data_IF_161846385058
#
_entry.id   IF_161846385058
#
_cell.length_a   1.000
_cell.length_b   1.000
_cell.length_c   1.000
_cell.angle_alpha   90.00
_cell.angle_beta   90.00
_cell.angle_gamma   90.00
#
_symmetry.space_group_name_H-M   'P 1'
#
loop_
_entity.id
_entity.type
_entity.pdbx_description
1 polymer ?
#
# COMPACT_ATOMS: atom_id res chain seq x y z
N UNK A 1 -8.43 -10.40 -34.69
CA UNK A 1 -7.82 -10.65 -33.15
C UNK A 1 -9.37 -9.98 -32.67
N UNK A 2 -10.10 -10.29 -32.15
CA UNK A 2 -11.17 -9.83 -30.98
C UNK A 2 -11.27 -9.47 -29.74
N UNK A 3 -11.80 -8.31 -29.19
CA UNK A 3 -12.18 -7.83 -27.73
C UNK A 3 -13.36 -8.74 -27.08
N UNK A 4 -13.09 -9.53 -25.71
CA UNK A 4 -13.82 -10.35 -25.26
C UNK A 4 -14.03 -9.46 -23.27
N UNK A 5 -15.22 -9.17 -23.19
CA UNK A 5 -15.47 -8.36 -22.22
C UNK A 5 -15.35 -9.93 -21.12
N UNK A 6 -15.62 -9.77 -20.08
CA UNK A 6 -15.31 -10.87 -19.18
C UNK A 6 -16.14 -9.93 -17.84
N UNK A 7 -16.84 -10.75 -17.05
CA UNK A 7 -17.56 -9.42 -15.69
C UNK A 7 -17.31 -10.58 -14.92
N UNK A 8 -16.85 -9.85 -13.89
CA UNK A 8 -16.43 -10.57 -12.53
C UNK A 8 -17.54 -10.45 -11.86
N UNK A 9 -18.50 -11.87 -11.65
CA UNK A 9 -19.78 -11.99 -10.88
C UNK A 9 -19.79 -11.24 -9.38
N UNK A 10 -18.31 -11.26 -8.70
CA UNK A 10 -17.96 -11.06 -7.31
C UNK A 10 -18.12 -9.55 -7.38
N UNK A 11 -17.04 -9.42 -7.77
CA UNK A 11 -16.93 -8.17 -7.92
C UNK A 11 -17.55 -6.93 -8.96
N UNK A 12 -18.48 -7.34 -9.72
CA UNK A 12 -19.05 -6.74 -10.62
C UNK A 12 -18.10 -5.72 -11.53
N UNK A 13 -16.61 -5.87 -11.57
CA UNK A 13 -15.77 -5.40 -12.77
C UNK A 13 -15.87 -5.97 -13.79
N UNK A 14 -15.97 -5.40 -15.02
CA UNK A 14 -15.94 -6.06 -16.01
C UNK A 14 -14.43 -6.15 -16.84
N UNK A 15 -13.76 -7.07 -17.16
CA UNK A 15 -12.75 -6.82 -17.53
C UNK A 15 -12.11 -7.03 -18.89
N UNK A 16 -11.70 -6.30 -20.03
CA UNK A 16 -11.43 -6.31 -21.51
C UNK A 16 -10.41 -7.06 -21.43
N UNK A 17 -10.23 -8.12 -22.40
CA UNK A 17 -9.00 -9.05 -23.24
C UNK A 17 -9.11 -8.70 -24.82
N UNK A 18 -8.24 -8.71 -25.03
CA UNK A 18 -7.86 -8.77 -26.72
C UNK A 18 -7.27 -10.53 -26.87
N UNK A 19 -7.95 -11.04 -27.73
CA UNK A 19 -7.96 -12.41 -28.05
C UNK A 19 -7.43 -12.50 -29.73
N UNK A 20 -6.39 -13.12 -29.81
CA UNK A 20 -5.72 -13.50 -30.97
C UNK A 20 -5.87 -15.19 -31.20
N UNK A 21 -6.50 -15.58 -32.10
CA UNK A 21 -6.42 -17.17 -32.46
C UNK A 21 -5.24 -16.69 -32.95
N UNK A 22 -4.63 -18.39 -33.33
CA UNK A 22 -3.72 -19.05 -33.58
C UNK A 22 -3.62 -20.64 -33.93
N UNK A 23 -2.96 -21.14 -34.73
CA UNK A 23 -2.93 -22.48 -35.07
C UNK A 23 -1.43 -22.92 -34.40
N UNK A 24 -1.79 -23.81 -33.24
CA UNK A 24 -0.50 -24.22 -32.64
C UNK A 24 0.04 -25.58 -33.70
N UNK A 25 1.36 -25.82 -34.49
CA UNK A 25 2.02 -26.89 -34.84
C UNK A 25 1.91 -27.55 -34.35
N UNK A 26 2.62 -27.77 -33.18
CA UNK A 26 2.99 -28.58 -32.18
C UNK A 26 1.44 -29.80 -31.61
N UNK A 27 0.74 -28.87 -31.11
CA UNK A 27 -0.74 -29.74 -30.60
C UNK A 27 -1.77 -30.09 -32.29
N UNK A 28 -1.71 -29.73 -33.31
CA UNK A 28 -2.44 -29.70 -34.33
C UNK A 28 -3.87 -29.07 -34.32
N UNK A 29 -3.86 -27.96 -33.09
CA UNK A 29 -5.21 -27.23 -32.96
C UNK A 29 -5.49 -25.89 -33.21
N UNK A 30 -6.40 -25.46 -33.36
CA UNK A 30 -6.92 -24.25 -33.25
C UNK A 30 -6.61 -23.74 -31.67
N UNK A 31 -5.87 -22.46 -31.22
CA UNK A 31 -5.87 -22.05 -29.94
C UNK A 31 -6.17 -20.86 -29.86
N UNK A 32 -6.58 -20.02 -28.63
CA UNK A 32 -6.38 -18.50 -28.31
C UNK A 32 -5.80 -18.37 -27.38
N UNK A 33 -5.05 -16.90 -27.57
CA UNK A 33 -4.14 -16.51 -26.22
C UNK A 33 -4.88 -14.83 -26.56
N UNK A 34 -5.08 -15.05 -24.92
CA UNK A 34 -5.93 -13.75 -24.59
C UNK A 34 -4.52 -12.86 -23.63
N UNK A 35 -5.03 -11.75 -24.11
CA UNK A 35 -3.96 -10.36 -23.30
C UNK A 35 -5.03 -9.42 -22.46
N UNK A 36 -4.88 -9.43 -21.24
CA UNK A 36 -5.59 -7.88 -20.65
C UNK A 36 -5.48 -6.77 -20.79
N UNK A 37 -6.61 -5.91 -21.69
CA UNK A 37 -6.19 -4.35 -22.08
C UNK A 37 -6.71 -3.37 -21.01
N UNK A 38 -7.59 -4.01 -20.33
CA UNK A 38 -8.44 -3.60 -19.02
C UNK A 38 -8.87 -3.44 -18.11
N UNK A 39 -9.75 -2.83 -17.33
CA UNK A 39 -11.48 -2.91 -16.73
C UNK A 39 -12.36 -1.70 -17.95
N UNK A 40 -13.47 -2.10 -17.97
CA UNK A 40 -14.53 -0.53 -17.70
C UNK A 40 -15.18 -0.26 -16.65
N UNK A 41 -14.67 1.00 -16.70
CA UNK A 41 -15.29 2.02 -15.86
C UNK A 41 -16.82 1.83 -15.71
N UNK A 42 -17.30 1.64 -14.56
CA UNK A 42 -18.81 1.32 -14.51
C UNK A 42 -19.30 2.58 -14.73
N UNK A 43 -18.98 4.03 -14.35
CA UNK A 43 -19.69 5.41 -14.67
C UNK A 43 -18.83 5.89 -16.19
N UNK A 44 -18.78 5.56 -16.40
CA UNK A 44 -17.68 6.44 -17.73
C UNK A 44 -17.73 5.28 -19.10
N UNK A 45 -17.91 4.11 -18.57
CA UNK A 45 -18.15 2.98 -19.92
C UNK A 45 -16.88 2.62 -20.56
N UNK A 46 -15.85 3.80 -20.58
CA UNK A 46 -14.35 3.96 -20.74
C UNK A 46 -13.54 2.50 -20.17
N UNK A 47 -12.51 2.19 -20.99
CA UNK A 47 -11.82 0.79 -20.70
C UNK A 47 -10.50 1.60 -20.08
N UNK A 48 -10.43 1.20 -18.80
CA UNK A 48 -9.44 2.14 -17.89
C UNK A 48 -7.84 0.82 -18.31
N UNK A 49 -6.92 1.32 -18.64
CA UNK A 49 -6.29 -0.10 -18.47
C UNK A 49 -5.53 -0.51 -17.38
N UNK A 50 -5.86 -1.40 -16.78
CA UNK A 50 -5.58 -1.78 -15.67
C UNK A 50 -3.75 -2.44 -15.59
N UNK A 51 -3.15 -1.63 -15.49
CA UNK A 51 -1.23 -1.58 -15.82
C UNK A 51 -0.82 -3.23 -15.26
N UNK A 52 -0.08 -3.45 -16.14
CA UNK A 52 0.68 -4.30 -16.06
C UNK A 52 1.19 -4.66 -14.05
N UNK A 53 0.37 -5.59 -13.81
CA UNK A 53 0.32 -6.52 -13.08
C UNK A 53 2.23 -7.00 -13.16
N UNK A 54 3.16 -6.30 -12.56
CA UNK A 54 4.14 -6.27 -12.26
C UNK A 54 6.02 -6.20 -13.31
N UNK A 55 5.37 -5.23 -14.14
CA UNK A 55 6.65 -4.31 -14.79
C UNK A 55 5.83 -3.00 -14.62
N UNK A 56 6.67 -1.84 -14.03
CA UNK A 56 6.38 -0.21 -14.41
C UNK A 56 7.60 0.23 -16.03
N UNK A 57 6.47 -0.11 -17.07
CA UNK A 57 6.81 0.48 -18.11
C UNK A 57 6.64 2.00 -17.90
N UNK A 58 7.70 2.70 -17.97
CA UNK A 58 7.58 3.95 -17.79
C UNK A 58 7.24 4.43 -19.37
N UNK A 59 6.45 4.88 -19.63
CA UNK A 59 6.40 5.65 -20.87
C UNK A 59 5.31 6.18 -21.16
N UNK A 60 6.15 7.41 -21.10
CA UNK A 60 5.53 8.58 -20.91
C UNK A 60 3.93 9.11 -21.98
N UNK A 61 2.62 9.01 -21.20
CA UNK A 61 1.75 10.53 -21.66
C UNK A 61 0.69 10.49 -20.82
N UNK A 62 1.10 11.33 -19.36
CA UNK A 62 0.05 12.36 -19.37
C UNK A 62 0.55 13.44 -18.94
N UNK A 63 0.47 14.62 -19.72
CA UNK A 63 0.86 16.05 -19.10
C UNK A 63 -0.12 16.61 -18.98
N UNK A 64 -0.74 16.37 -17.05
CA UNK A 64 -1.23 17.32 -16.43
C UNK A 64 -2.04 16.43 -15.14
N UNK A 65 -0.82 16.09 -14.32
CA UNK A 65 -1.14 15.92 -12.60
C UNK A 65 0.61 16.18 -11.94
N UNK A 66 1.11 16.77 -12.13
CA UNK A 66 2.99 17.09 -11.50
C UNK A 66 3.16 18.44 -10.52
N UNK A 67 2.11 19.14 -10.54
CA UNK A 67 2.56 20.13 -9.78
C UNK A 67 2.52 20.07 -8.08
N UNK A 68 1.47 19.14 -7.71
CA UNK A 68 1.04 19.20 -6.49
C UNK A 68 2.36 17.86 -5.29
N UNK A 69 2.18 16.99 -6.51
CA UNK A 69 3.15 15.93 -5.68
C UNK A 69 4.39 16.25 -4.95
N UNK A 70 5.13 16.99 -5.23
CA UNK A 70 6.58 17.25 -4.46
C UNK A 70 6.29 17.85 -2.95
N UNK A 71 5.39 19.12 -3.02
CA UNK A 71 5.04 19.91 -2.00
C UNK A 71 4.43 19.13 -0.68
N UNK A 72 3.21 18.01 -1.58
CA UNK A 72 2.87 17.44 0.04
C UNK A 72 3.53 15.68 0.17
N UNK A 73 4.81 15.98 -0.57
CA UNK A 73 5.88 14.55 -0.10
C UNK A 73 6.60 15.54 0.86
N UNK A 74 7.15 16.84 0.62
CA UNK A 74 8.25 17.37 1.34
C UNK A 74 7.04 17.45 2.71
N UNK A 75 6.28 17.67 2.81
CA UNK A 75 5.55 18.33 3.99
C UNK A 75 5.08 16.72 4.90
N UNK A 76 4.73 16.01 4.14
CA UNK A 76 4.83 14.55 4.91
C UNK A 76 6.46 13.99 5.39
N UNK A 77 7.02 14.23 4.81
CA UNK A 77 8.77 13.67 5.34
C UNK A 77 8.94 14.68 6.82
N UNK A 78 8.32 16.11 6.80
CA UNK A 78 8.31 17.18 8.22
C UNK A 78 7.75 16.42 9.13
N UNK A 79 6.49 16.25 8.97
CA UNK A 79 5.31 15.63 9.59
C UNK A 79 5.82 14.24 9.97
N UNK A 80 6.97 13.44 9.11
CA UNK A 80 7.19 12.24 9.97
C UNK A 80 8.57 12.27 11.12
N UNK A 81 9.05 13.47 10.76
CA UNK A 81 10.07 13.92 11.85
C UNK A 81 9.85 14.38 13.06
N UNK A 82 8.67 15.58 12.70
CA UNK A 82 7.97 15.57 14.13
C UNK A 82 7.63 14.47 15.09
N UNK A 83 6.78 13.76 14.23
CA UNK A 83 6.13 12.26 14.77
C UNK A 83 7.41 11.89 15.61
N UNK A 84 8.41 11.39 14.84
CA UNK A 84 9.89 10.42 15.26
C UNK A 84 10.08 11.17 16.75
N UNK A 85 10.62 12.45 16.49
CA UNK A 85 10.67 13.74 17.78
C UNK A 85 10.13 13.06 19.08
N UNK A 86 8.76 13.63 18.94
CA UNK A 86 7.50 13.40 20.09
C UNK A 86 7.96 11.74 20.55
N UNK A 87 7.93 10.76 19.61
CA UNK A 87 7.81 9.53 19.94
C UNK A 87 9.29 9.38 21.07
N UNK A 88 10.34 9.74 20.59
CA UNK A 88 11.71 9.92 21.51
C UNK A 88 11.37 10.22 22.86
N UNK A 89 10.79 11.48 22.68
CA UNK A 89 10.23 12.30 24.03
C UNK A 89 9.58 11.38 24.79
N UNK A 90 8.70 11.19 24.71
CA UNK A 90 7.78 10.13 25.36
C UNK A 90 8.24 9.37 25.70
N UNK A 91 9.12 8.35 25.11
CA UNK A 91 9.90 7.17 25.29
C UNK A 91 10.93 7.34 26.54
N UNK A 92 11.33 8.97 26.57
CA UNK A 92 12.38 9.41 27.50
C UNK A 92 11.80 9.72 28.36
N UNK A 93 10.55 10.04 28.72
CA UNK A 93 9.83 10.55 29.79
C UNK A 93 9.61 8.93 30.51
N UNK A 94 8.55 8.43 30.22
CA UNK A 94 8.35 6.29 30.37
C UNK A 94 9.72 5.81 31.14
N UNK A 95 10.55 5.94 30.69
CA UNK A 95 12.04 5.89 31.16
C UNK A 95 12.07 6.01 32.50
N UNK A 96 11.85 7.70 32.61
CA UNK A 96 12.00 8.37 33.66
C UNK A 96 11.47 7.90 34.72
N UNK A 97 9.86 8.41 34.50
CA UNK A 97 9.03 7.54 35.16
C UNK A 97 8.95 6.27 36.04
N UNK A 98 9.52 5.15 35.01
CA UNK A 98 9.88 4.03 35.45
C UNK A 98 11.04 3.68 36.63
N UNK A 99 12.41 4.79 36.58
CA UNK A 99 13.09 5.15 37.23
C UNK A 99 12.55 5.10 38.63
N UNK A 100 11.94 6.60 38.57
CA UNK A 100 11.11 7.37 39.68
C UNK A 100 10.53 6.24 40.51
N UNK A 101 9.04 5.63 40.08
CA UNK A 101 8.52 4.60 40.10
C UNK A 101 9.00 3.34 41.32
N UNK A 102 10.55 2.64 40.55
CA UNK A 102 11.73 1.94 40.78
C UNK A 102 11.82 2.18 42.41
N UNK A 103 12.17 3.68 42.41
CA UNK A 103 13.14 4.40 43.54
C UNK A 103 11.82 4.07 44.32
N UNK A 104 10.80 4.76 44.10
CA UNK A 104 9.67 4.78 45.40
C UNK A 104 9.63 3.53 46.28
N UNK A 105 9.21 2.58 44.91
CA UNK A 105 9.02 0.61 45.79
C UNK A 105 10.04 0.47 46.83
N UNK A 106 11.30 1.04 45.87
CA UNK A 106 12.56 0.36 47.07
C UNK A 106 12.81 1.00 48.66
N UNK A 107 12.41 2.58 48.41
CA UNK A 107 12.21 2.96 49.35
C UNK A 107 10.95 2.71 50.01
N UNK A 108 10.09 2.23 49.81
CA UNK A 108 8.61 1.42 50.34
C UNK A 108 9.17 0.11 51.16
N UNK A 109 9.79 -0.63 50.64
CA UNK A 109 10.49 -1.66 51.19
C UNK A 109 11.27 -1.73 52.12
N UNK A 110 12.23 -0.58 51.97
CA UNK A 110 13.26 -0.18 53.26
C UNK A 110 11.87 0.34 54.39
N UNK A 111 11.33 0.89 54.51
CA UNK A 111 10.42 1.80 55.59
C UNK A 111 10.00 0.53 55.68
N UNK A 112 9.01 -0.56 54.81
CA UNK A 112 8.74 -1.64 55.27
C UNK A 112 9.09 -2.63 56.60
N UNK A 113 10.55 -2.80 55.98
CA UNK A 113 11.23 -3.79 56.59
C UNK A 113 11.82 -2.83 58.07
N UNK A 114 12.11 -1.47 58.16
CA UNK A 114 12.18 -1.30 59.16
C UNK A 114 11.25 -1.36 60.48
N UNK A 115 9.95 -1.12 59.86
CA UNK A 115 8.61 -1.60 60.73
C UNK A 115 8.35 -2.57 60.89
N UNK A 116 9.19 -3.54 60.48
CA UNK A 116 8.48 -4.90 60.86
C UNK A 116 9.50 -5.41 61.62
N UNK A 117 10.13 -4.66 62.43
CA UNK A 117 11.08 -5.35 63.86
C UNK A 117 10.46 -4.55 64.75
#
# INVERSE_FOLDING_TARGET
MSIVKHTDKRSGITYVYESESYWDKEKKQPRSKRTLIGKIDDETGEIIPTGKSGRKKADNTDVQKQSEAPEVITDHVKLLAEKDELINQLKAENRRLIKEKKEILEALDVLLKKWSL
#
